data_IF_809837145974
#
_entry.id   IF_809837145974
#
_cell.length_a   1.000
_cell.length_b   1.000
_cell.length_c   1.000
_cell.angle_alpha   90.00
_cell.angle_beta   90.00
_cell.angle_gamma   90.00
#
_symmetry.space_group_name_H-M   'P 1'
#
loop_
_entity.id
_entity.type
_entity.pdbx_description
1 polymer ?
#
# COMPACT_ATOMS: atom_id res chain seq x y z
N UNK A 1 32.93 3.14 -6.73
CA UNK A 1 32.45 3.52 -7.02
C UNK A 1 30.94 3.48 -7.50
N UNK A 2 30.87 2.72 -8.70
CA UNK A 2 29.69 2.01 -9.77
C UNK A 2 28.31 1.32 -8.74
N UNK A 3 28.98 0.54 -7.80
CA UNK A 3 28.20 -0.05 -7.20
C UNK A 3 26.83 0.45 -6.18
N UNK A 4 27.76 1.31 -5.12
CA UNK A 4 26.97 2.27 -4.27
C UNK A 4 26.27 3.07 -5.03
N UNK A 5 26.42 3.81 -6.24
CA UNK A 5 26.10 4.46 -6.89
C UNK A 5 24.47 3.38 -7.20
N UNK A 6 24.31 2.58 -7.49
CA UNK A 6 23.36 1.79 -7.92
C UNK A 6 22.83 1.53 -7.24
N UNK A 7 23.38 0.62 -5.97
CA UNK A 7 22.65 0.85 -4.54
C UNK A 7 21.76 1.88 -4.07
N UNK A 8 22.35 2.81 -4.13
CA UNK A 8 21.82 4.58 -3.89
C UNK A 8 20.59 4.75 -4.59
N UNK A 9 20.42 4.55 -6.31
CA UNK A 9 19.34 4.56 -7.32
C UNK A 9 18.42 3.69 -6.60
N UNK A 10 18.73 2.25 -6.68
CA UNK A 10 17.44 1.37 -6.57
C UNK A 10 16.66 1.72 -5.10
N UNK A 11 17.72 2.12 -4.02
CA UNK A 11 16.90 2.59 -2.46
C UNK A 11 15.99 3.92 -2.53
N UNK A 12 16.71 4.64 -3.51
CA UNK A 12 15.69 5.89 -3.80
C UNK A 12 14.30 5.57 -4.61
N UNK A 13 14.36 4.73 -5.19
CA UNK A 13 13.53 4.29 -6.28
C UNK A 13 12.65 3.89 -5.56
N UNK A 14 12.83 2.66 -4.29
CA UNK A 14 11.78 2.25 -3.45
C UNK A 14 11.49 2.56 -2.56
N UNK A 15 11.38 3.81 -1.62
CA UNK A 15 11.72 4.38 -0.87
C UNK A 15 10.24 5.56 -1.59
N UNK A 16 10.82 6.09 -2.73
CA UNK A 16 9.82 7.05 -3.40
C UNK A 16 8.65 6.82 -4.46
N UNK A 17 8.24 5.43 -4.14
CA UNK A 17 7.51 4.92 -5.24
C UNK A 17 6.10 4.80 -4.53
N UNK A 18 5.11 5.31 -4.36
CA UNK A 18 4.44 4.89 -3.93
C UNK A 18 3.96 3.64 -4.13
N UNK A 19 3.80 2.77 -3.07
CA UNK A 19 3.43 1.09 -3.53
C UNK A 19 1.37 1.17 -3.55
N UNK A 20 0.74 2.38 -3.48
CA UNK A 20 -0.64 2.31 -3.53
C UNK A 20 -1.68 1.55 -4.88
N UNK A 21 -2.68 1.10 -4.06
CA UNK A 21 -3.22 0.03 -5.55
C UNK A 21 -3.94 1.38 -6.45
N UNK A 22 -4.39 1.08 -7.62
CA UNK A 22 -4.62 2.25 -8.58
C UNK A 22 -5.78 3.38 -8.08
N UNK A 23 -6.91 2.60 -7.39
CA UNK A 23 -8.33 3.14 -7.33
C UNK A 23 -8.09 4.07 -5.65
N UNK A 24 -6.98 3.42 -5.27
CA UNK A 24 -6.60 4.11 -3.68
C UNK A 24 -5.93 5.56 -4.48
N UNK A 25 -5.34 5.81 -5.27
CA UNK A 25 -4.07 6.61 -5.87
C UNK A 25 -4.89 7.80 -6.65
N UNK A 26 -6.46 7.16 -6.94
CA UNK A 26 -7.02 8.03 -7.78
C UNK A 26 -8.20 8.11 -7.10
N UNK A 27 -7.68 8.15 -5.88
CA UNK A 27 -9.49 8.51 -5.21
C UNK A 27 -8.84 10.16 -4.00
N UNK A 28 -9.95 11.34 -4.47
CA UNK A 28 -9.28 12.30 -4.26
C UNK A 28 -9.90 12.76 -2.98
N UNK A 29 -10.79 11.93 -2.13
CA UNK A 29 -11.30 12.71 -0.81
C UNK A 29 -11.06 10.91 0.10
N UNK A 30 -10.19 11.37 0.42
CA UNK A 30 -9.24 10.16 1.33
C UNK A 30 -9.65 10.62 2.53
N UNK A 31 -10.29 9.84 3.75
CA UNK A 31 -10.56 10.15 5.15
C UNK A 31 -9.78 10.72 5.99
N UNK A 32 -9.18 11.57 6.62
CA UNK A 32 -8.64 12.06 7.52
C UNK A 32 -8.52 11.96 8.28
N UNK A 33 -8.74 11.50 9.96
CA UNK A 33 -7.69 10.64 9.81
C UNK A 33 -7.80 9.08 9.85
N UNK A 34 -7.96 8.20 9.23
CA UNK A 34 -8.61 6.86 8.77
C UNK A 34 -8.94 6.38 9.89
N UNK A 35 -10.54 5.99 9.55
CA UNK A 35 -11.38 5.47 10.65
C UNK A 35 -10.48 3.72 10.77
N UNK A 36 -10.89 3.48 12.08
CA UNK A 36 -10.43 2.23 12.55
C UNK A 36 -11.40 1.27 11.98
N UNK A 37 -10.86 0.11 11.74
CA UNK A 37 -11.74 -1.14 11.38
C UNK A 37 -12.69 -1.41 11.95
N UNK A 38 -13.87 -1.60 12.09
CA UNK A 38 -14.97 -2.19 12.52
C UNK A 38 -15.30 -3.64 12.34
N UNK A 39 -14.74 -4.33 13.10
CA UNK A 39 -15.18 -5.90 13.18
C UNK A 39 -16.88 -6.45 13.66
N UNK A 40 -17.16 -5.50 13.90
CA UNK A 40 -18.63 -5.87 13.29
C UNK A 40 -19.65 -5.92 12.61
N UNK A 41 -19.18 -4.97 11.75
CA UNK A 41 -20.14 -4.75 10.31
C UNK A 41 -19.57 -5.29 9.40
N UNK A 42 -17.90 -5.60 9.57
CA UNK A 42 -16.93 -6.92 8.29
C UNK A 42 -16.02 -7.54 9.02
N UNK A 43 -16.31 -8.54 8.73
CA UNK A 43 -14.65 -10.00 8.87
C UNK A 43 -13.40 -9.32 9.06
N UNK A 44 -13.10 -8.90 7.46
CA UNK A 44 -12.13 -8.79 6.70
C UNK A 44 -12.13 -6.96 6.28
N UNK A 45 -10.99 -6.31 6.52
CA UNK A 45 -10.39 -4.79 6.18
C UNK A 45 -11.20 -5.00 4.40
N UNK A 46 -10.53 -6.21 3.99
CA UNK A 46 -10.82 -6.16 2.51
C UNK A 46 -11.79 -7.31 1.81
N UNK A 47 -12.85 -7.68 1.55
CA UNK A 47 -13.76 -8.45 1.16
C UNK A 47 -13.98 -7.88 -0.18
N UNK A 48 -14.33 -9.23 -0.90
CA UNK A 48 -14.82 -9.43 -1.96
C UNK A 48 -14.49 -8.56 -3.25
N UNK A 49 -12.35 -8.05 -3.19
CA UNK A 49 -11.99 -7.18 -3.60
C UNK A 49 -12.74 -5.89 -3.64
N UNK A 50 -13.05 -5.84 -2.21
CA UNK A 50 -13.36 -4.06 -1.99
C UNK A 50 -12.44 -4.03 -0.70
N UNK A 51 -11.90 -2.61 0.07
CA UNK A 51 -11.65 -2.00 0.85
C UNK A 51 -13.01 -1.21 1.57
N UNK A 52 -12.94 -1.87 2.95
CA UNK A 52 -13.59 -0.61 3.83
C UNK A 52 -13.56 0.52 4.39
N UNK A 53 -12.11 0.27 4.78
CA UNK A 53 -11.08 1.41 5.12
C UNK A 53 -11.11 2.67 4.04
N UNK A 54 -10.76 1.99 2.76
CA UNK A 54 -10.09 2.84 2.14
C UNK A 54 -11.35 2.87 0.82
N UNK A 55 -12.33 2.51 1.31
CA UNK A 55 -14.06 2.50 0.64
C UNK A 55 -13.52 2.47 -1.01
N UNK A 56 -12.42 1.43 -2.03
CA UNK A 56 -12.41 1.41 -3.24
C UNK A 56 -12.22 -0.27 -3.43
N UNK A 57 -12.63 -0.80 -4.83
CA UNK A 57 -12.49 -1.55 -5.18
C UNK A 57 -11.16 -1.96 -5.34
N UNK A 58 -10.86 -3.05 -5.03
CA UNK A 58 -9.24 -3.41 -5.02
C UNK A 58 -8.83 -4.32 -6.38
N UNK A 59 -7.59 -4.54 -6.45
CA UNK A 59 -7.47 -6.05 -7.16
C UNK A 59 -6.68 -6.96 -6.22
N UNK A 60 -7.21 -8.53 -6.79
CA UNK A 60 -7.30 -9.52 -6.16
C UNK A 60 -5.92 -10.01 -5.38
N UNK A 61 -4.80 -9.54 -5.49
CA UNK A 61 -3.76 -9.33 -4.44
C UNK A 61 -3.53 -8.10 -3.67
N UNK A 62 -4.25 -7.29 -3.87
CA UNK A 62 -4.11 -6.32 -3.03
C UNK A 62 -4.42 -6.73 -1.22
N UNK A 63 -3.66 -5.55 -0.45
CA UNK A 63 -4.36 -5.74 0.48
C UNK A 63 -3.96 -4.71 1.34
N UNK A 64 -4.69 -4.05 2.44
CA UNK A 64 -4.76 -3.01 3.18
C UNK A 64 -3.85 -3.21 4.05
N UNK A 65 -2.36 -2.21 4.28
CA UNK A 65 -1.74 -1.54 5.01
C UNK A 65 -2.11 -0.91 6.05
N UNK A 66 -2.43 -1.36 7.82
CA UNK A 66 -2.23 -0.49 8.59
C UNK A 66 -1.53 0.39 9.09
N UNK A 67 0.07 -0.20 8.68
CA UNK A 67 0.81 0.63 9.23
C UNK A 67 1.08 1.98 8.30
N UNK A 68 0.51 1.55 6.71
CA UNK A 68 0.90 2.68 5.71
C UNK A 68 -0.92 3.56 5.60
N UNK A 69 -1.61 3.21 5.68
CA UNK A 69 -3.38 3.08 5.47
C UNK A 69 -3.43 3.39 4.23
N UNK A 70 -3.36 2.34 3.57
CA UNK A 70 -3.68 2.54 2.48
C UNK A 70 -3.57 1.12 1.85
N UNK A 71 -4.47 0.43 0.95
CA UNK A 71 -3.89 -0.94 0.05
C UNK A 71 -2.97 -0.44 -0.64
N UNK A 72 -2.62 -1.59 -0.94
CA UNK A 72 -0.84 -2.06 -1.49
C UNK A 72 -1.59 -2.87 -2.85
N UNK A 73 -1.14 -2.68 -4.51
CA UNK A 73 -1.80 -3.66 -5.22
C UNK A 73 -0.35 -4.57 -4.88
N UNK A 74 -0.86 -6.00 -5.30
CA UNK A 74 0.20 -7.02 -4.79
C UNK A 74 1.11 -7.49 -3.64
N UNK A 75 0.43 -6.64 -2.45
CA UNK A 75 0.83 -6.38 -1.17
C UNK A 75 1.99 -7.82 -0.87
N UNK A 76 3.25 -7.46 -0.43
CA UNK A 76 4.02 -8.29 0.03
C UNK A 76 4.12 -8.45 1.56
N UNK A 77 4.48 -6.90 1.80
CA UNK A 77 5.39 -6.62 3.39
C UNK A 77 5.50 -5.09 3.42
N UNK A 78 5.35 -4.48 4.44
CA UNK A 78 5.55 -3.26 4.97
C UNK A 78 7.20 -3.36 5.37
N UNK A 79 7.93 -2.64 4.88
CA UNK A 79 9.49 -2.34 4.81
C UNK A 79 9.76 -1.37 6.25
N UNK A 80 10.15 -2.13 7.50
CA UNK A 80 10.36 -0.62 8.20
C UNK A 80 11.81 -0.11 7.94
N UNK A 81 12.71 -0.59 7.33
CA UNK A 81 13.91 -0.18 6.66
C UNK A 81 14.03 0.88 5.57
N UNK A 82 12.53 0.92 4.77
CA UNK A 82 12.29 1.85 3.81
C UNK A 82 11.35 3.27 4.31
N UNK A 83 10.53 2.34 5.29
CA UNK A 83 9.25 3.01 5.71
C UNK A 83 8.06 3.08 5.01
N UNK A 84 8.08 2.44 3.80
CA UNK A 84 7.39 2.14 3.09
C UNK A 84 6.66 0.46 2.54
N UNK A 85 5.61 0.29 1.91
CA UNK A 85 5.43 -1.01 1.61
C UNK A 85 6.17 -1.85 0.38
N UNK A 86 6.18 -2.76 0.16
CA UNK A 86 6.81 -3.24 -1.31
C UNK A 86 5.19 -4.24 -1.54
N UNK A 87 5.08 -3.82 -2.94
CA UNK A 87 3.70 -4.72 -3.76
C UNK A 87 4.16 -4.28 -5.32
N UNK A 88 3.35 -4.68 -5.46
CA UNK A 88 4.03 -4.93 -7.41
C UNK A 88 4.26 -3.37 -7.93
N UNK A 89 4.20 -2.53 -7.66
CA UNK A 89 5.33 -1.09 -8.35
C UNK A 89 6.17 -1.25 -8.06
N UNK A 90 7.12 -1.75 -6.50
CA UNK A 90 8.28 -2.04 -6.48
C UNK A 90 9.15 -2.63 -5.86
N UNK A 91 8.46 -3.79 -6.32
CA UNK A 91 8.91 -5.32 -6.37
C UNK A 91 9.69 -5.62 -7.60
N UNK A 92 11.15 -5.65 -8.03
CA UNK A 92 11.90 -5.47 -9.53
C UNK A 92 12.49 -6.61 -9.40
#
# INVERSE_FOLDING_TARGET
>A
GGLFSLHFLVHLIAVSIDPAEANVRLKKNYPEPMPTFDRSKHTHVVQKQYCHLCEVTVSSKAKHCSACNKCVSGFDHHCKWLNNCVGSRNYW
#
